data_IF_169084163165
#
_entry.id   IF_169084163165
#
_cell.length_a   1.000
_cell.length_b   1.000
_cell.length_c   1.000
_cell.angle_alpha   90.00
_cell.angle_beta   90.00
_cell.angle_gamma   90.00
#
_symmetry.space_group_name_H-M   'P 1'
#
loop_
_entity.id
_entity.type
_entity.pdbx_description
1 polymer ?
#
# COMPACT_ATOMS: atom_id res chain seq x y z
N UNK A 1 -6.31 18.56 21.52
CA UNK A 1 -5.75 19.60 20.44
C UNK A 1 -6.72 18.69 19.54
N UNK A 2 -7.87 18.89 18.62
CA UNK A 2 -8.68 18.73 17.42
C UNK A 2 -7.24 18.23 15.93
N UNK A 3 -6.27 17.04 15.66
CA UNK A 3 -5.55 17.15 14.55
C UNK A 3 -6.41 17.50 13.46
N UNK A 4 -5.98 18.78 12.79
CA UNK A 4 -6.47 19.56 12.17
C UNK A 4 -6.18 18.36 10.87
N UNK A 5 -5.38 17.82 10.51
CA UNK A 5 -5.09 16.82 9.70
C UNK A 5 -5.34 15.06 9.80
N UNK A 6 -6.41 14.95 10.97
CA UNK A 6 -6.62 13.62 11.23
C UNK A 6 -7.06 12.93 9.66
N UNK A 7 -7.55 13.22 9.14
CA UNK A 7 -8.60 12.79 7.98
C UNK A 7 -7.66 12.27 6.61
N UNK A 8 -6.40 13.29 6.82
CA UNK A 8 -5.38 12.90 5.46
C UNK A 8 -4.31 12.18 5.74
N UNK A 9 -3.80 12.26 7.10
CA UNK A 9 -2.53 11.59 7.73
C UNK A 9 -2.41 10.26 7.42
N UNK A 10 -1.17 9.63 7.54
CA UNK A 10 -1.15 8.57 7.39
C UNK A 10 -1.38 7.71 8.86
N UNK A 11 -2.10 6.68 8.44
CA UNK A 11 -2.57 5.55 9.94
C UNK A 11 -1.11 5.24 10.59
N UNK A 12 -1.61 5.14 11.86
CA UNK A 12 -0.76 5.05 12.94
C UNK A 12 -1.40 3.50 13.43
N UNK A 13 0.09 2.47 14.06
CA UNK A 13 -0.17 0.98 14.10
C UNK A 13 -1.40 0.49 14.98
N UNK A 14 -2.18 1.51 15.92
CA UNK A 14 -3.30 0.87 16.31
C UNK A 14 -4.94 0.88 15.58
N UNK A 15 -4.91 1.71 14.28
CA UNK A 15 -5.84 1.96 13.81
C UNK A 15 -5.78 0.97 12.19
N UNK A 16 -4.52 0.26 12.19
CA UNK A 16 -4.64 -0.59 11.23
C UNK A 16 -5.64 -1.91 10.82
N UNK A 17 -5.70 -2.29 12.17
CA UNK A 17 -6.86 -3.44 12.33
C UNK A 17 -8.15 -3.06 11.50
N UNK A 18 -8.81 -1.76 12.53
CA UNK A 18 -10.23 -1.22 11.68
C UNK A 18 -10.38 -0.62 10.48
N UNK A 19 -9.11 -0.41 10.20
CA UNK A 19 -8.65 0.15 8.48
C UNK A 19 -8.83 -0.97 7.84
N UNK A 20 -8.13 -2.37 7.98
CA UNK A 20 -8.08 -3.97 7.26
C UNK A 20 -10.01 -4.02 7.07
N UNK A 21 -10.25 -4.46 8.26
CA UNK A 21 -12.07 -4.83 8.26
C UNK A 21 -12.62 -3.69 7.59
N UNK A 22 -12.73 -2.61 7.50
CA UNK A 22 -13.08 -1.33 6.15
C UNK A 22 -12.64 -1.65 5.29
N UNK A 23 -11.50 -2.06 4.79
CA UNK A 23 -11.52 -2.06 3.69
C UNK A 23 -11.91 -3.35 3.21
N UNK A 24 -12.14 -4.67 4.06
CA UNK A 24 -12.71 -5.84 3.38
C UNK A 24 -14.35 -6.00 3.24
N UNK A 25 -14.66 -5.04 3.92
CA UNK A 25 -16.28 -4.71 3.52
C UNK A 25 -16.52 -4.10 2.80
N UNK A 26 -15.93 -3.24 2.02
CA UNK A 26 -16.18 -2.30 1.20
C UNK A 26 -15.94 -3.40 -0.19
N UNK A 27 -16.98 -3.43 -0.41
CA UNK A 27 -17.45 -4.40 -2.24
C UNK A 27 -16.66 -3.57 -3.42
N UNK A 28 -16.45 -2.65 -3.70
CA UNK A 28 -15.50 -2.30 -4.78
C UNK A 28 -14.38 -2.35 -4.45
N UNK A 29 -13.46 -2.57 -3.06
CA UNK A 29 -12.26 -2.86 -3.14
C UNK A 29 -11.84 -4.54 -3.19
N UNK A 30 -12.96 -5.05 -2.80
CA UNK A 30 -12.78 -6.76 -3.37
C UNK A 30 -13.11 -7.06 -4.69
N UNK A 31 -14.02 -6.31 -5.55
CA UNK A 31 -14.39 -6.73 -6.64
C UNK A 31 -12.86 -5.70 -7.50
N UNK A 32 -12.49 -5.24 -7.26
CA UNK A 32 -11.18 -4.82 -7.93
C UNK A 32 -9.75 -5.70 -7.42
N UNK A 33 -9.55 -5.97 -6.75
CA UNK A 33 -9.24 -7.19 -6.44
C UNK A 33 -9.15 -9.02 -6.71
N UNK A 34 -10.41 -8.86 -6.97
CA UNK A 34 -10.69 -10.22 -7.83
C UNK A 34 -10.37 -9.29 -9.41
N UNK A 35 -10.77 -8.52 -9.96
CA UNK A 35 -10.59 -8.45 -11.24
C UNK A 35 -9.07 -8.48 -11.48
N UNK A 36 -8.01 -7.66 -10.37
CA UNK A 36 -6.62 -7.84 -10.76
C UNK A 36 -5.98 -9.36 -11.13
N UNK A 37 -7.36 -10.15 -10.31
CA UNK A 37 -6.47 -11.93 -10.22
C UNK A 37 -7.21 -12.61 -11.62
N UNK A 38 -8.05 -11.80 -12.49
CA UNK A 38 -8.35 -11.85 -13.62
C UNK A 38 -9.59 -13.28 -13.81
N UNK A 39 -10.11 -13.13 -12.42
CA UNK A 39 -10.87 -14.60 -12.17
C UNK A 39 -12.34 -14.15 -12.95
N UNK A 40 -12.68 -15.01 -14.15
CA UNK A 40 -13.90 -15.41 -15.02
C UNK A 40 -14.92 -15.32 -14.45
N UNK A 41 -14.86 -15.80 -13.56
CA UNK A 41 -16.04 -16.65 -12.61
C UNK A 41 -16.40 -15.98 -12.01
N UNK A 42 -15.73 -14.77 -11.33
CA UNK A 42 -17.08 -13.90 -11.00
C UNK A 42 -17.89 -13.21 -11.67
N UNK A 43 -17.98 -13.34 -13.09
CA UNK A 43 -19.09 -12.67 -13.88
C UNK A 43 -20.76 -13.97 -13.63
N UNK A 44 -20.14 -14.90 -13.36
CA UNK A 44 -21.16 -16.14 -13.24
C UNK A 44 -21.61 -16.06 -11.81
N UNK A 45 -20.92 -16.26 -10.88
CA UNK A 45 -21.41 -16.04 -9.12
C UNK A 45 -20.45 -14.86 -8.58
N UNK A 46 -21.20 -13.87 -8.57
CA UNK A 46 -20.05 -12.40 -7.97
C UNK A 46 -20.50 -12.57 -6.40
N UNK A 47 -21.50 -12.83 -5.85
CA UNK A 47 -21.22 -13.29 -4.37
C UNK A 47 -20.89 -13.88 -3.87
N UNK A 48 -20.63 -15.50 -4.71
CA UNK A 48 -19.89 -16.21 -4.14
C UNK A 48 -18.05 -15.74 -4.41
N UNK A 49 -17.60 -15.65 -5.63
CA UNK A 49 -16.54 -14.98 -5.55
C UNK A 49 -15.99 -13.92 -4.16
N UNK A 50 -16.72 -13.17 -4.08
CA UNK A 50 -16.62 -12.11 -3.27
C UNK A 50 -16.43 -12.87 -1.90
N UNK A 51 -17.38 -13.20 -1.70
CA UNK A 51 -17.02 -14.41 0.04
C UNK A 51 -15.95 -15.10 0.12
N UNK A 52 -15.47 -15.67 -0.95
CA UNK A 52 -14.13 -16.63 -1.00
C UNK A 52 -13.24 -15.60 -1.12
N UNK A 53 -12.79 -14.58 -2.04
CA UNK A 53 -12.10 -13.30 -1.96
C UNK A 53 -11.98 -12.61 -0.55
N UNK A 54 -12.83 -12.48 0.25
CA UNK A 54 -12.78 -11.84 1.71
C UNK A 54 -12.21 -12.66 2.27
N UNK A 55 -12.75 -13.79 2.76
CA UNK A 55 -12.23 -14.56 3.14
C UNK A 55 -10.41 -15.18 3.09
N UNK A 56 -10.36 -15.24 1.61
CA UNK A 56 -8.92 -14.78 1.66
C UNK A 56 -7.88 -14.18 1.95
N UNK A 57 -8.35 -12.62 1.73
CA UNK A 57 -7.55 -11.83 2.14
C UNK A 57 -7.37 -11.39 3.52
N UNK A 58 -8.45 -11.61 4.05
CA UNK A 58 -8.89 -11.65 5.46
C UNK A 58 -7.63 -13.05 6.01
N UNK A 59 -7.53 -14.00 5.80
CA UNK A 59 -6.68 -14.57 6.09
C UNK A 59 -5.29 -14.34 6.06
N UNK A 60 -5.07 -13.69 4.83
CA UNK A 60 -4.06 -13.29 4.72
C UNK A 60 -3.49 -12.01 5.47
N UNK A 61 -4.46 -11.43 6.13
CA UNK A 61 -3.89 -9.92 6.85
C UNK A 61 -4.17 -10.94 8.51
N UNK A 62 -4.43 -11.76 8.83
CA UNK A 62 -4.32 -11.76 10.21
C UNK A 62 -3.45 -11.53 10.24
N UNK A 63 -3.35 -11.01 12.09
CA UNK A 63 -2.27 -10.89 12.68
C UNK A 63 -1.29 -9.76 12.25
N UNK A 64 -1.40 -8.81 11.02
CA UNK A 64 -1.46 -7.74 10.65
C UNK A 64 -2.34 -6.20 11.66
N UNK A 65 -0.99 -5.86 12.47
CA UNK A 65 -1.55 -5.02 13.69
C UNK A 65 -0.99 -3.48 13.40
N UNK A 66 0.51 -3.78 12.24
CA UNK A 66 1.03 -2.09 12.35
C UNK A 66 0.96 -2.52 10.71
N UNK A 67 1.33 -0.81 10.48
CA UNK A 67 1.97 -0.22 9.33
C UNK A 67 2.68 -1.35 8.35
N UNK A 68 3.99 -1.42 9.11
CA UNK A 68 5.43 -1.75 8.68
C UNK A 68 4.71 -3.57 8.27
N UNK A 69 4.06 -4.26 8.86
CA UNK A 69 3.28 -5.35 8.83
C UNK A 69 2.64 -5.67 7.56
N UNK A 70 1.64 -4.27 7.33
CA UNK A 70 0.95 -4.21 6.08
C UNK A 70 1.71 -4.33 4.98
N UNK A 71 2.86 -3.59 5.28
CA UNK A 71 4.17 -2.89 3.67
C UNK A 71 4.52 -4.38 3.46
N UNK A 72 5.51 -5.06 4.51
CA UNK A 72 5.81 -6.34 4.75
C UNK A 72 4.86 -7.65 3.82
N UNK A 73 3.71 -7.48 3.83
CA UNK A 73 2.57 -8.37 2.94
C UNK A 73 2.59 -7.49 1.81
N UNK A 74 2.70 -6.35 1.26
CA UNK A 74 2.23 -6.07 -0.31
C UNK A 74 3.91 -6.30 -0.62
N UNK A 75 4.99 -5.90 -0.06
CA UNK A 75 6.11 -6.16 -0.74
C UNK A 75 6.61 -7.33 -1.34
N UNK A 76 6.30 -8.73 -1.28
CA UNK A 76 6.52 -9.57 -1.98
C UNK A 76 6.36 -9.49 -3.21
N UNK A 77 4.56 -8.89 -3.53
CA UNK A 77 4.06 -8.46 -4.75
C UNK A 77 4.62 -7.56 -5.49
N UNK A 78 4.92 -6.08 -5.04
CA UNK A 78 5.57 -5.29 -5.42
C UNK A 78 7.18 -5.45 -6.18
N UNK A 79 7.82 -6.33 -5.56
CA UNK A 79 8.79 -6.64 -5.86
C UNK A 79 8.76 -7.30 -7.14
N UNK A 80 7.95 -8.40 -7.09
CA UNK A 80 7.67 -9.22 -8.60
C UNK A 80 7.50 -8.10 -9.59
N UNK A 81 6.14 -7.44 -9.28
CA UNK A 81 6.68 -6.24 -10.44
C UNK A 81 7.46 -5.38 -10.77
N UNK A 82 8.19 -5.40 -9.89
CA UNK A 82 9.63 -4.26 -10.17
C UNK A 82 10.73 -5.33 -11.20
N UNK A 83 10.36 -6.33 -10.39
CA UNK A 83 11.53 -7.72 -11.34
C UNK A 83 11.00 -7.90 -12.60
N UNK A 84 9.88 -7.91 -12.80
CA UNK A 84 9.08 -8.83 -14.06
C UNK A 84 8.64 -7.25 -15.50
N UNK A 85 8.97 -6.22 -14.67
CA UNK A 85 8.55 -4.75 -15.53
C UNK A 85 9.44 -3.98 -15.74
N UNK A 86 10.70 -3.69 -15.05
CA UNK A 86 11.71 -2.61 -14.94
C UNK A 86 13.39 -3.57 -14.85
N UNK A 87 14.07 -3.27 -15.84
CA UNK A 87 15.31 -3.21 -15.39
C UNK A 87 15.90 -1.81 -14.38
N UNK A 88 15.99 -2.44 -12.94
CA UNK A 88 16.18 -1.16 -11.76
C UNK A 88 17.48 -1.28 -11.27
N UNK A 89 18.49 -0.19 -11.51
CA UNK A 89 19.14 0.35 -10.62
C UNK A 89 19.58 1.84 -9.77
N UNK A 90 20.07 1.40 -8.74
CA UNK A 90 20.29 2.76 -7.95
C UNK A 90 21.48 2.63 -7.04
N UNK A 91 21.99 3.63 -6.63
CA UNK A 91 23.20 4.30 -5.90
C UNK A 91 23.45 5.55 -5.38
N UNK A 92 24.17 5.69 -4.52
CA UNK A 92 24.01 6.40 -3.26
C UNK A 92 23.26 6.65 -1.95
N UNK A 93 22.58 5.23 -1.95
CA UNK A 93 21.60 5.03 -0.77
C UNK A 93 22.54 4.90 0.53
N UNK A 94 23.45 3.73 0.14
CA UNK A 94 24.26 4.14 0.90
C UNK A 94 25.30 4.93 2.17
N UNK A 95 25.32 6.11 1.23
CA UNK A 95 25.66 7.56 1.93
C UNK A 95 24.24 8.22 2.83
N UNK A 96 23.33 7.56 2.98
CA UNK A 96 22.29 7.91 4.08
C UNK A 96 22.50 7.41 5.67
N UNK A 97 22.56 8.22 6.32
CA UNK A 97 22.11 7.98 8.07
C UNK A 97 20.96 7.43 8.67
N UNK A 98 21.09 6.39 8.99
CA UNK A 98 19.35 5.97 9.43
C UNK A 98 19.15 6.43 10.85
N UNK A 99 19.84 7.47 11.08
CA UNK A 99 19.19 7.86 12.21
C UNK A 99 18.99 9.46 11.97
N UNK A 100 19.07 9.95 10.84
CA UNK A 100 18.92 10.84 9.84
C UNK A 100 17.41 11.49 9.48
N UNK A 101 16.50 12.44 9.29
CA UNK A 101 15.80 12.71 8.78
C UNK A 101 15.67 13.27 7.46
N UNK A 102 15.55 12.80 6.24
CA UNK A 102 15.99 13.09 4.79
C UNK A 102 14.00 13.27 4.18
N UNK A 103 14.43 14.48 3.55
CA UNK A 103 13.38 14.88 2.45
C UNK A 103 13.99 14.39 0.92
N UNK A 104 13.23 13.64 0.56
CA UNK A 104 13.46 12.77 -0.90
C UNK A 104 12.75 13.93 -1.84
N UNK A 105 13.19 14.75 -2.69
CA UNK A 105 12.46 15.51 -4.04
C UNK A 105 12.65 14.36 -5.60
N UNK A 106 11.83 14.25 -5.94
CA UNK A 106 12.52 13.14 -7.45
C UNK A 106 11.64 14.08 -8.38
N UNK A 107 11.87 13.85 -9.77
CA UNK A 107 10.96 13.63 -10.73
C UNK A 107 9.69 12.67 -10.86
N UNK A 108 8.69 13.18 -10.83
CA UNK A 108 7.19 12.24 -10.74
C UNK A 108 6.83 12.14 -12.37
N UNK A 109 7.20 10.02 -13.11
CA UNK A 109 7.14 10.06 -14.46
C UNK A 109 5.91 9.03 -13.56
N UNK A 110 5.76 8.14 -12.89
CA UNK A 110 4.52 7.22 -12.33
C UNK A 110 4.30 7.31 -10.87
N UNK A 111 2.75 7.76 -11.12
CA UNK A 111 2.22 7.99 -9.67
C UNK A 111 2.47 6.83 -8.73
N UNK A 112 2.41 5.57 -8.98
CA UNK A 112 2.34 4.43 -7.84
C UNK A 112 4.31 3.89 -8.08
N UNK A 113 5.02 3.77 -9.14
CA UNK A 113 6.11 3.42 -9.28
C UNK A 113 6.94 4.00 -8.90
N UNK A 114 7.42 5.41 -9.11
CA UNK A 114 8.27 5.97 -8.48
C UNK A 114 8.36 6.09 -6.65
N UNK A 115 7.13 6.07 -6.11
CA UNK A 115 7.22 6.40 -4.39
C UNK A 115 7.71 4.81 -4.54
N UNK A 116 7.04 3.89 -4.95
CA UNK A 116 7.46 2.22 -4.64
C UNK A 116 8.61 1.72 -5.14
N UNK A 117 9.52 2.59 -6.35
CA UNK A 117 11.10 1.98 -6.38
C UNK A 117 11.86 2.50 -5.49
N UNK A 118 11.84 4.18 -4.85
CA UNK A 118 12.45 4.48 -3.32
C UNK A 118 12.12 4.15 -2.50
N UNK A 119 10.63 3.22 -1.81
CA UNK A 119 10.60 3.10 -0.75
C UNK A 119 11.39 0.97 -0.82
N UNK A 120 11.10 0.59 -1.57
CA UNK A 120 12.10 -0.63 -2.16
C UNK A 120 13.69 -0.42 -1.80
N UNK A 121 14.29 0.30 -2.36
CA UNK A 121 15.08 0.58 -2.17
C UNK A 121 15.59 0.76 -1.02
N UNK A 122 14.96 1.94 0.03
CA UNK A 122 15.59 2.07 1.28
C UNK A 122 15.31 0.84 1.89
N UNK A 123 14.12 -0.01 1.46
CA UNK A 123 13.85 -1.71 2.76
C UNK A 123 15.00 -2.01 2.47
N UNK A 124 15.58 -2.46 1.45
CA UNK A 124 17.02 -3.03 0.59
C UNK A 124 18.07 -2.57 1.82
N UNK A 125 18.42 -1.44 1.54
CA UNK A 125 19.21 -0.97 2.37
C UNK A 125 19.08 -0.53 3.92
N UNK A 126 18.55 -1.47 4.74
CA UNK A 126 17.80 -1.45 5.95
C UNK A 126 17.39 0.08 6.70
N UNK A 127 16.49 0.61 5.56
CA UNK A 127 16.39 2.31 5.78
C UNK A 127 14.65 1.83 6.27
N UNK A 128 13.84 2.78 7.09
CA UNK A 128 12.20 2.61 7.04
C UNK A 128 11.76 3.53 5.66
N UNK A 129 10.47 3.05 5.19
CA UNK A 129 10.53 3.58 4.22
C UNK A 129 9.43 5.01 4.53
N UNK A 130 9.96 5.71 3.50
CA UNK A 130 9.16 6.94 3.70
C UNK A 130 7.71 7.57 3.78
N UNK A 131 6.96 8.45 4.10
CA UNK A 131 5.88 9.08 3.82
C UNK A 131 5.82 9.54 2.44
N UNK A 132 4.82 9.23 1.42
CA UNK A 132 4.29 9.63 0.17
C UNK A 132 3.51 10.80 0.23
N UNK A 133 3.62 11.73 -0.15
CA UNK A 133 2.96 13.37 -0.46
C UNK A 133 2.25 13.07 -1.36
N UNK A 134 1.20 12.67 -1.30
CA UNK A 134 0.27 12.53 -2.88
C UNK A 134 -0.91 13.77 -3.11
N UNK A 135 -1.78 14.01 -4.47
CA UNK A 135 -2.25 14.89 -4.13
C UNK A 135 -4.20 14.09 -4.05
N UNK A 136 -4.77 14.84 -3.23
CA UNK A 136 -6.42 14.67 -2.69
C UNK A 136 -6.91 14.13 -4.28
N UNK A 137 -6.68 14.75 -4.95
CA UNK A 137 -7.60 14.21 -6.35
C UNK A 137 -7.47 12.51 -6.88
N UNK A 138 -6.21 12.26 -6.22
CA UNK A 138 -6.34 10.64 -6.05
C UNK A 138 -7.13 9.67 -4.69
N UNK A 139 -7.60 10.45 -4.03
CA UNK A 139 -8.37 9.88 -2.59
C UNK A 139 -9.82 10.06 -2.64
N UNK A 140 -10.70 10.38 -4.02
CA UNK A 140 -11.82 10.60 -4.14
C UNK A 140 -12.70 9.19 -4.11
N UNK A 141 -12.36 7.91 -3.78
CA UNK A 141 -13.15 6.60 -3.63
C UNK A 141 -12.46 6.20 -1.90
N UNK A 142 -13.39 6.07 -1.25
CA UNK A 142 -13.30 6.25 0.36
C UNK A 142 -11.84 4.87 0.66
N UNK A 143 -12.26 3.70 -0.10
CA UNK A 143 -10.83 2.48 -0.48
C UNK A 143 -9.94 2.91 -0.41
N UNK A 144 -9.82 3.77 -1.73
CA UNK A 144 -8.37 4.10 -2.37
C UNK A 144 -7.41 5.13 -0.68
N UNK A 145 -8.35 5.81 -0.31
CA UNK A 145 -8.03 6.71 0.99
C UNK A 145 -7.01 6.42 1.94
N UNK A 146 -7.89 5.23 2.50
CA UNK A 146 -7.50 3.88 3.40
C UNK A 146 -6.62 3.24 2.50
N UNK A 147 -6.30 2.76 1.80
CA UNK A 147 -5.24 1.99 0.97
C UNK A 147 -3.72 3.14 1.26
N UNK A 148 -4.30 4.21 0.53
CA UNK A 148 -3.23 5.25 0.37
C UNK A 148 -2.49 5.46 1.76
N UNK A 149 -3.46 5.77 2.78
CA UNK A 149 -2.89 6.13 4.21
C UNK A 149 -2.52 5.28 4.78
N UNK A 150 -2.68 3.99 4.68
CA UNK A 150 -1.94 2.68 5.44
C UNK A 150 -0.62 2.55 5.05
N UNK A 151 -0.67 2.93 3.80
CA UNK A 151 0.56 2.48 2.94
C UNK A 151 1.84 4.10 3.44
N UNK A 152 1.29 4.84 4.30
CA UNK A 152 1.82 6.16 4.15
C UNK A 152 2.02 6.78 3.69
N UNK A 153 0.88 6.61 2.99
CA UNK A 153 0.67 8.16 1.75
C UNK A 153 -0.42 9.44 2.06
#
# INVERSE_FOLDING_TARGET
>A
MTDLYNDIRPYRDHEVSSVVDTLLSDNEFIDTLIALRGNRIAKWMPGLVRLFARRTVKSQLAGVSTVDGFQALVKPRLDRVVETTSYFSYSGIEQLDSEASYLFISNHRDIVMDSAFANSVLVVEGHRTAQIAIGDNLLQKPWVSHLMRINKS
#
